data_IF_608250360955
#
_entry.id   IF_608250360955
#
_cell.length_a   1.000
_cell.length_b   1.000
_cell.length_c   1.000
_cell.angle_alpha   90.00
_cell.angle_beta   90.00
_cell.angle_gamma   90.00
#
_symmetry.space_group_name_H-M   'P 1'
#
loop_
_entity.id
_entity.type
_entity.pdbx_description
1 polymer ?
#
# COMPACT_ATOMS: atom_id res chain seq x y z
N UNK A 1 38.25 -20.26 9.77
CA UNK A 1 38.44 -18.83 9.64
C UNK A 1 37.09 -18.38 8.96
N UNK A 2 36.23 -17.83 9.83
CA UNK A 2 34.65 -17.00 9.21
C UNK A 2 35.61 -15.86 8.92
N UNK A 3 35.57 -15.31 7.63
CA UNK A 3 35.88 -14.07 7.13
C UNK A 3 34.42 -12.64 7.77
N UNK A 4 34.80 -12.11 9.15
CA UNK A 4 34.06 -11.67 10.04
C UNK A 4 33.15 -10.65 9.18
N UNK A 5 33.55 -10.07 7.92
CA UNK A 5 32.64 -9.35 7.30
C UNK A 5 32.24 -9.54 5.84
N UNK A 6 31.94 -10.96 5.51
CA UNK A 6 31.41 -11.07 3.93
C UNK A 6 30.12 -10.85 3.95
N UNK A 7 29.46 -10.08 3.60
CA UNK A 7 28.26 -9.91 2.66
C UNK A 7 28.08 -10.56 1.68
N UNK A 8 27.25 -11.24 1.05
CA UNK A 8 26.66 -11.12 -0.51
C UNK A 8 26.41 -9.67 -1.49
N UNK A 9 26.84 -9.82 -2.68
CA UNK A 9 26.82 -8.50 -3.42
C UNK A 9 25.54 -7.31 -3.30
N UNK A 10 24.11 -8.51 -2.85
CA UNK A 10 22.84 -7.53 -2.90
C UNK A 10 22.55 -7.16 -1.45
N UNK A 11 23.28 -7.50 -0.29
CA UNK A 11 23.12 -7.39 1.13
C UNK A 11 23.98 -5.77 0.97
N UNK A 12 25.12 -6.36 0.04
CA UNK A 12 26.14 -5.59 0.90
C UNK A 12 25.65 -3.54 -0.34
N UNK A 13 25.31 -4.31 -1.52
CA UNK A 13 24.60 -2.97 -2.15
C UNK A 13 23.65 -2.26 -0.89
N UNK A 14 22.38 -2.90 -0.86
CA UNK A 14 21.33 -2.06 -0.06
C UNK A 14 21.85 -1.67 1.28
N UNK A 15 22.72 -2.40 2.23
CA UNK A 15 23.49 -1.64 3.32
C UNK A 15 24.52 -0.11 3.29
N UNK A 16 25.19 -0.55 2.00
CA UNK A 16 25.88 1.38 1.31
C UNK A 16 24.99 2.02 0.94
N UNK A 17 24.09 2.02 -0.22
CA UNK A 17 22.92 2.68 -0.31
C UNK A 17 21.87 3.61 0.88
N UNK A 18 21.48 2.64 1.90
CA UNK A 18 20.64 2.71 2.93
C UNK A 18 21.41 3.81 3.85
N UNK A 19 22.70 2.97 4.23
CA UNK A 19 23.27 4.03 5.16
C UNK A 19 23.96 5.08 4.33
N UNK A 20 23.89 5.75 3.59
CA UNK A 20 24.60 6.48 2.45
C UNK A 20 23.71 7.80 2.15
N UNK A 21 22.60 7.39 1.94
CA UNK A 21 21.59 8.46 1.18
C UNK A 21 21.49 9.64 2.62
N UNK A 22 21.22 10.69 2.37
CA UNK A 22 21.35 11.87 3.35
C UNK A 22 19.97 12.83 2.49
N UNK A 23 18.96 13.43 3.27
CA UNK A 23 18.22 14.17 3.16
C UNK A 23 18.79 14.95 2.06
N UNK A 24 19.85 15.55 2.00
CA UNK A 24 20.58 16.68 1.22
C UNK A 24 20.63 15.93 -0.81
N UNK A 25 20.47 14.92 -0.83
CA UNK A 25 20.46 14.17 -1.77
C UNK A 25 19.35 13.86 -2.41
N UNK A 26 18.15 14.23 -2.24
CA UNK A 26 16.67 14.62 -2.33
C UNK A 26 16.31 15.42 -2.94
N UNK A 27 15.65 15.05 -4.32
CA UNK A 27 15.17 16.08 -4.99
C UNK A 27 14.00 17.00 -4.04
N UNK A 28 13.56 18.22 -4.42
CA UNK A 28 12.40 18.72 -3.45
C UNK A 28 10.97 17.82 -4.61
N UNK A 29 10.97 17.45 -5.64
CA UNK A 29 9.75 16.54 -6.35
C UNK A 29 10.29 15.31 -5.14
N UNK A 30 10.92 14.57 -4.96
CA UNK A 30 11.17 13.18 -4.09
C UNK A 30 10.02 13.75 -2.58
N UNK A 31 10.88 14.55 -1.93
CA UNK A 31 10.84 14.88 -0.86
C UNK A 31 8.77 15.86 -0.80
N UNK A 32 8.19 16.30 -1.66
CA UNK A 32 7.11 16.44 -2.22
C UNK A 32 6.17 15.26 -2.04
N UNK A 33 7.02 14.01 -2.71
CA UNK A 33 6.05 13.04 -3.53
C UNK A 33 6.05 12.45 -1.79
N UNK A 34 7.15 12.18 -1.25
CA UNK A 34 7.26 11.65 0.21
C UNK A 34 5.62 12.12 1.48
N UNK A 35 5.92 13.08 1.48
CA UNK A 35 4.50 13.97 1.97
C UNK A 35 3.24 13.77 1.28
N UNK A 36 3.37 13.62 -0.07
CA UNK A 36 1.55 13.61 -0.19
C UNK A 36 1.45 11.87 -0.27
N UNK A 37 2.35 10.63 -0.21
CA UNK A 37 2.07 9.46 -0.12
C UNK A 37 1.93 9.17 1.31
N UNK A 38 2.56 10.30 2.36
CA UNK A 38 2.22 10.10 4.05
C UNK A 38 0.60 10.90 4.01
N UNK A 39 0.76 11.96 3.81
CA UNK A 39 -0.99 12.28 3.46
C UNK A 39 -1.90 10.68 3.03
N UNK A 40 -1.95 10.78 2.14
CA UNK A 40 -2.33 9.50 1.20
C UNK A 40 -2.79 8.16 2.24
N UNK A 41 -1.77 7.76 2.98
CA UNK A 41 -1.54 6.47 3.94
C UNK A 41 -2.35 7.04 5.72
N UNK A 42 -2.36 8.48 5.83
CA UNK A 42 -2.60 8.49 7.24
C UNK A 42 -4.18 8.82 6.90
N UNK A 43 -4.95 8.91 5.39
CA UNK A 43 -6.34 9.10 5.17
C UNK A 43 -6.75 7.82 5.48
N UNK A 44 -5.99 6.63 4.67
CA UNK A 44 -6.22 5.24 4.27
C UNK A 44 -6.59 4.65 6.35
N UNK A 45 -5.05 5.44 7.34
CA UNK A 45 -4.88 4.42 8.64
C UNK A 45 -6.40 4.68 8.88
N UNK A 46 -6.86 6.35 9.10
CA UNK A 46 -7.97 6.56 9.90
C UNK A 46 -9.01 6.21 9.54
N UNK A 47 -9.37 6.02 8.14
CA UNK A 47 -10.58 5.69 7.40
C UNK A 47 -11.01 4.06 7.70
N UNK A 48 -10.14 3.53 8.11
CA UNK A 48 -10.03 1.86 8.84
C UNK A 48 -10.22 1.34 10.03
N UNK A 49 -9.76 2.77 10.71
CA UNK A 49 -9.61 2.54 11.83
C UNK A 49 -10.80 2.02 12.58
N UNK A 50 -12.17 1.96 12.52
CA UNK A 50 -13.34 0.96 13.05
C UNK A 50 -13.43 -0.42 12.16
N UNK A 51 -12.63 -1.02 11.58
CA UNK A 51 -12.65 -2.18 10.71
C UNK A 51 -12.04 -3.64 11.86
N UNK A 52 -12.81 -4.17 11.72
CA UNK A 52 -12.41 -6.01 12.66
C UNK A 52 -11.20 -5.73 12.84
N UNK A 53 -10.42 -6.36 11.52
CA UNK A 53 -8.90 -6.41 11.77
C UNK A 53 -7.98 -4.98 12.11
N UNK A 54 -8.56 -4.00 12.23
CA UNK A 54 -8.28 -3.15 13.13
C UNK A 54 -7.89 -3.10 14.09
N UNK A 55 -9.50 -3.59 14.68
CA UNK A 55 -9.76 -3.37 16.23
C UNK A 55 -9.37 -4.59 16.72
N UNK A 56 -9.15 -5.62 15.84
CA UNK A 56 -8.27 -7.19 16.81
C UNK A 56 -6.39 -6.44 16.65
N UNK A 57 -6.06 -5.92 15.76
CA UNK A 57 -4.35 -5.76 15.95
C UNK A 57 -4.67 -4.41 17.01
N UNK A 58 -5.40 -3.88 17.42
CA UNK A 58 -4.80 -2.40 18.74
C UNK A 58 -5.56 -3.70 19.78
N UNK A 59 -6.26 -4.42 19.77
CA UNK A 59 -6.29 -5.16 21.27
C UNK A 59 -5.12 -6.21 21.70
N UNK A 60 -4.32 -6.61 20.49
CA UNK A 60 -3.27 -7.23 21.04
C UNK A 60 -2.37 -6.22 21.11
N UNK A 61 -2.04 -5.18 20.53
CA UNK A 61 -1.12 -4.10 20.99
C UNK A 61 -1.09 -3.65 22.27
N UNK A 62 -2.35 -3.27 22.57
CA UNK A 62 -2.87 -2.83 24.00
C UNK A 62 -2.61 -3.68 25.33
N UNK A 63 -1.90 -5.17 24.79
CA UNK A 63 -1.61 -6.47 26.09
C UNK A 63 -0.01 -5.94 26.29
N UNK A 64 0.82 -4.85 25.75
CA UNK A 64 2.59 -5.09 25.63
C UNK A 64 2.71 -3.21 25.70
N UNK A 65 3.33 -3.04 26.72
CA UNK A 65 4.22 -1.82 26.95
C UNK A 65 5.67 -1.69 26.55
N UNK A 66 5.70 -1.28 25.72
CA UNK A 66 7.13 -0.74 25.10
C UNK A 66 8.11 0.16 25.45
N UNK A 67 9.46 -0.22 25.74
CA UNK A 67 10.52 0.22 26.04
C UNK A 67 11.61 0.44 24.82
N UNK A 68 12.00 1.28 24.14
CA UNK A 68 11.17 2.24 23.71
C UNK A 68 9.53 2.35 23.35
N UNK A 69 8.83 3.12 23.49
CA UNK A 69 7.56 2.88 22.95
C UNK A 69 7.19 3.72 21.64
N UNK A 70 6.10 2.96 21.31
CA UNK A 70 5.46 3.52 19.95
C UNK A 70 4.12 3.80 20.11
N UNK A 71 3.84 4.62 19.01
CA UNK A 71 1.92 4.92 19.38
C UNK A 71 1.75 4.69 18.42
N UNK A 72 0.24 4.00 18.46
CA UNK A 72 -0.75 3.08 17.61
C UNK A 72 -1.23 4.55 17.06
N UNK A 73 -1.77 4.96 15.48
CA UNK A 73 -2.21 5.74 14.91
C UNK A 73 -3.86 5.94 15.49
N UNK A 74 -3.83 6.97 15.26
CA UNK A 74 -5.72 7.48 15.57
C UNK A 74 -5.69 7.05 17.17
N UNK A 75 -4.98 7.30 18.23
CA UNK A 75 -5.46 6.74 19.75
C UNK A 75 -3.94 7.23 20.26
N UNK A 76 -3.90 7.91 21.13
CA UNK A 76 -2.88 7.75 22.75
C UNK A 76 -2.25 6.89 23.07
N UNK A 77 -2.71 5.67 22.70
CA UNK A 77 -2.25 4.06 23.28
C UNK A 77 -0.52 4.02 22.79
N UNK A 78 -0.04 3.72 23.43
CA UNK A 78 1.92 3.21 23.18
C UNK A 78 1.63 1.94 23.83
N UNK A 79 2.69 1.11 22.54
CA UNK A 79 2.76 -0.19 22.44
C UNK A 79 4.16 -0.44 22.20
N UNK A 80 4.85 -1.96 22.08
CA UNK A 80 6.35 -2.23 21.70
C UNK A 80 6.73 -1.82 20.01
N UNK A 81 7.55 -1.33 19.16
CA UNK A 81 7.79 -0.55 18.19
C UNK A 81 7.06 -1.70 17.48
N UNK A 82 7.50 -3.23 17.54
CA UNK A 82 6.67 -4.10 15.98
C UNK A 82 5.93 -4.41 16.34
N UNK A 83 5.24 -4.13 17.36
CA UNK A 83 3.46 -4.00 17.74
C UNK A 83 2.42 -2.91 17.17
N UNK A 84 3.13 -1.94 16.96
CA UNK A 84 2.78 -0.49 16.56
C UNK A 84 3.01 -0.72 15.17
N UNK A 85 3.83 -1.20 14.38
CA UNK A 85 4.26 -1.47 13.10
C UNK A 85 3.15 -1.84 12.47
N UNK A 86 2.91 -2.89 13.01
CA UNK A 86 1.99 -4.34 12.63
C UNK A 86 0.19 -3.50 12.96
N UNK A 87 -0.12 -2.81 13.93
CA UNK A 87 -1.80 -2.47 13.97
C UNK A 87 -1.29 -0.92 13.06
N UNK A 88 -0.45 -0.57 12.90
CA UNK A 88 -0.32 1.07 12.07
C UNK A 88 -0.45 -0.02 10.41
N UNK A 89 0.02 -0.46 10.01
CA UNK A 89 0.00 -0.72 8.91
C UNK A 89 -1.00 -1.35 8.31
N UNK A 90 -1.67 -2.53 9.18
CA UNK A 90 -3.41 -2.89 9.25
C UNK A 90 -4.34 -1.85 9.01
N UNK A 91 -3.82 -0.65 9.38
CA UNK A 91 -5.16 0.69 9.41
C UNK A 91 -4.81 1.38 7.91
N UNK A 92 -3.38 1.08 7.59
CA UNK A 92 -3.20 1.72 6.00
C UNK A 92 -3.43 1.08 5.26
N UNK A 93 -3.23 -0.54 5.25
CA UNK A 93 -3.42 -1.38 4.34
C UNK A 93 -4.41 -2.12 3.74
N UNK A 94 -5.83 -1.94 4.89
CA UNK A 94 -6.96 -2.61 5.18
C UNK A 94 -7.80 -2.13 4.15
N UNK A 95 -8.18 -0.67 3.38
CA UNK A 95 -8.82 -0.41 2.64
C UNK A 95 -8.52 -0.58 1.54
N UNK A 96 -7.34 -1.44 1.04
CA UNK A 96 -6.95 -1.51 -0.19
C UNK A 96 -6.58 -0.09 -0.96
N UNK A 97 -6.31 1.04 -0.40
CA UNK A 97 -6.90 2.35 -1.07
C UNK A 97 -5.94 2.80 -1.25
N UNK A 98 -4.66 2.62 -0.46
CA UNK A 98 -2.93 3.60 -0.33
C UNK A 98 -2.79 2.92 -1.48
N UNK A 99 -1.35 3.59 -1.87
CA UNK A 99 -0.69 3.71 -3.05
C UNK A 99 -0.31 2.47 -4.27
N UNK A 100 0.00 2.23 -5.27
CA UNK A 100 0.69 1.28 -5.50
C UNK A 100 1.81 1.40 -6.19
N UNK A 101 2.56 0.70 -6.55
CA UNK A 101 3.85 0.32 -7.76
C UNK A 101 3.44 -0.54 -8.73
N UNK A 102 3.46 -0.05 -10.05
CA UNK A 102 3.13 -1.03 -10.97
C UNK A 102 4.63 -1.69 -11.76
N UNK A 103 4.63 -2.84 -11.69
CA UNK A 103 6.21 -2.96 -12.07
C UNK A 103 5.94 -4.87 -11.96
N UNK A 104 7.01 -5.81 -12.51
CA UNK A 104 7.12 -6.59 -12.47
C UNK A 104 6.47 -7.58 -11.38
N UNK A 105 6.86 -6.80 -10.45
CA UNK A 105 6.44 -7.77 -8.80
C UNK A 105 5.74 -6.77 -8.16
N UNK A 106 4.59 -5.79 -8.65
CA UNK A 106 4.02 -4.78 -8.13
C UNK A 106 3.23 -5.06 -6.70
N UNK A 107 3.12 -4.13 -6.73
CA UNK A 107 2.93 -3.85 -4.67
C UNK A 107 2.48 -2.56 -4.25
N UNK A 108 2.58 -2.71 -3.02
CA UNK A 108 2.31 -1.45 -2.39
C UNK A 108 3.41 -0.57 -1.41
N UNK A 109 4.21 0.04 -1.45
CA UNK A 109 5.22 0.40 -1.02
C UNK A 109 4.77 1.12 0.44
N UNK A 110 3.47 2.17 0.71
CA UNK A 110 3.14 2.59 1.53
C UNK A 110 2.92 1.56 2.56
N UNK A 111 2.86 0.41 3.10
CA UNK A 111 2.74 -0.24 4.27
C UNK A 111 3.78 -0.44 4.49
N UNK A 112 5.09 0.10 4.48
CA UNK A 112 6.07 0.15 5.16
C UNK A 112 6.57 1.34 5.95
N UNK A 113 5.59 2.56 5.57
CA UNK A 113 5.59 4.09 6.28
C UNK A 113 5.07 3.45 7.67
N UNK A 114 4.22 3.05 8.03
CA UNK A 114 3.72 2.39 9.31
C UNK A 114 5.21 2.20 10.38
N UNK A 115 6.34 1.13 10.05
CA UNK A 115 6.94 0.79 10.50
C UNK A 115 8.03 1.80 10.96
N UNK A 116 8.27 2.77 9.84
CA UNK A 116 8.92 4.16 10.06
C UNK A 116 8.41 4.65 10.85
N UNK A 117 7.06 5.16 11.32
CA UNK A 117 6.68 5.60 11.52
C UNK A 117 6.58 5.53 13.16
N UNK A 118 6.40 4.63 13.41
CA UNK A 118 6.52 3.46 14.75
C UNK A 118 8.22 3.78 15.29
N UNK A 119 8.72 3.43 14.75
CA UNK A 119 10.60 4.00 14.91
C UNK A 119 10.86 5.32 14.93
N UNK A 120 10.17 6.39 14.62
CA UNK A 120 10.93 7.41 14.21
C UNK A 120 10.08 8.46 15.51
N UNK A 121 8.71 7.74 15.78
CA UNK A 121 8.17 8.28 16.84
C UNK A 121 8.85 7.87 18.40
N UNK A 122 9.02 6.25 18.74
CA UNK A 122 9.75 6.10 19.48
C UNK A 122 11.28 6.31 19.91
N UNK A 123 11.84 6.73 18.69
CA UNK A 123 13.56 7.63 18.94
C UNK A 123 13.24 8.55 18.70
N UNK A 124 11.94 9.92 18.67
CA UNK A 124 11.92 11.16 18.23
C UNK A 124 12.89 11.82 17.31
N UNK A 125 12.72 10.58 16.08
CA UNK A 125 13.45 11.37 15.12
C UNK A 125 12.47 12.27 14.46
N UNK A 126 13.51 13.51 13.82
CA UNK A 126 13.22 14.63 13.20
C UNK A 126 12.67 14.39 11.96
N UNK A 127 11.65 15.44 11.15
CA UNK A 127 11.03 15.17 10.51
C UNK A 127 11.71 14.65 8.53
N UNK A 128 12.74 15.42 8.87
CA UNK A 128 13.97 15.26 7.58
C UNK A 128 14.51 13.73 7.79
N UNK A 129 14.60 13.15 9.08
CA UNK A 129 15.37 11.82 9.03
C UNK A 129 13.74 11.01 8.33
N UNK A 130 12.72 11.19 8.56
CA UNK A 130 11.28 10.30 8.06
C UNK A 130 11.35 10.18 6.39
N UNK A 131 11.67 11.43 5.73
CA UNK A 131 11.00 11.27 4.80
C UNK A 131 12.72 11.20 3.84
N UNK A 132 13.85 11.21 4.28
CA UNK A 132 14.96 9.84 3.64
C UNK A 132 14.55 8.64 4.11
N UNK A 133 13.86 7.93 5.02
CA UNK A 133 14.15 6.87 5.62
C UNK A 133 12.78 6.17 4.62
N UNK A 134 11.73 7.25 4.90
CA UNK A 134 10.52 7.02 3.72
C UNK A 134 11.10 6.42 2.37
N UNK A 135 12.19 7.32 1.67
CA UNK A 135 12.49 6.96 0.50
C UNK A 135 13.45 6.07 -0.16
N UNK A 136 14.01 5.51 1.38
CA UNK A 136 14.97 4.90 0.93
C UNK A 136 14.02 3.45 1.28
N UNK A 137 13.20 3.49 1.98
CA UNK A 137 12.32 2.02 1.72
C UNK A 137 11.54 1.82 0.81
N UNK A 138 10.75 2.74 -0.20
CA UNK A 138 10.47 3.07 -1.46
C UNK A 138 11.44 2.29 -2.02
N UNK A 139 12.95 3.12 -2.19
CA UNK A 139 13.47 3.03 -3.29
C UNK A 139 13.84 1.55 -3.49
N UNK A 140 13.63 0.76 -2.19
CA UNK A 140 14.56 -0.60 -1.62
C UNK A 140 13.10 -1.58 -2.61
N UNK A 141 11.71 -1.29 -2.31
CA UNK A 141 10.63 -1.77 -2.80
C UNK A 141 10.89 -2.22 -3.84
N UNK A 142 10.54 -0.89 -4.64
CA UNK A 142 10.61 -0.10 -6.17
C UNK A 142 11.28 -0.92 -6.51
N UNK A 143 12.99 -1.15 -6.81
CA UNK A 143 14.18 -1.88 -7.18
C UNK A 143 13.88 -3.81 -7.58
N UNK A 144 13.19 -4.11 -6.25
CA UNK A 144 13.03 -5.57 -6.13
C UNK A 144 11.94 -5.51 -7.30
N UNK A 145 10.64 -4.70 -6.71
CA UNK A 145 9.37 -4.99 -7.86
C UNK A 145 10.17 -4.44 -9.18
N UNK A 146 10.79 -3.91 -10.00
CA UNK A 146 10.95 -3.45 -10.76
C UNK A 146 11.87 -4.94 -11.69
N UNK A 147 12.77 -5.87 -10.96
CA UNK A 147 13.24 -6.94 -11.77
C UNK A 147 12.62 -8.33 -11.14
N UNK A 148 12.10 -8.28 -9.87
CA UNK A 148 11.74 -9.68 -9.00
C UNK A 148 10.18 -9.52 -9.59
N UNK A 149 9.53 -11.02 -10.28
CA UNK A 149 8.64 -11.53 -10.25
C UNK A 149 8.36 -12.47 -8.64
N UNK A 150 7.15 -12.11 -8.66
CA UNK A 150 6.42 -13.03 -7.12
C UNK A 150 6.18 -14.08 -7.25
N UNK A 151 5.74 -14.63 -8.25
CA UNK A 151 5.80 -16.22 -8.82
C UNK A 151 5.08 -17.25 -7.56
N UNK A 152 4.04 -16.80 -6.98
CA UNK A 152 3.36 -17.43 -6.41
C UNK A 152 3.57 -16.78 -4.46
N UNK A 153 4.17 -15.79 -4.12
CA UNK A 153 4.90 -15.19 -2.83
C UNK A 153 4.23 -13.87 -3.03
N UNK A 154 3.97 -13.60 -1.84
CA UNK A 154 3.51 -12.37 -1.64
C UNK A 154 4.57 -10.59 -1.73
N UNK A 155 4.16 -9.46 -2.01
CA UNK A 155 4.75 -8.23 -1.58
C UNK A 155 5.22 -8.08 -0.02
N UNK A 156 4.83 -8.83 0.62
CA UNK A 156 5.46 -8.89 1.91
C UNK A 156 6.49 -9.12 1.90
N UNK A 157 7.10 -9.96 0.92
CA UNK A 157 8.74 -9.82 0.89
C UNK A 157 9.11 -8.27 0.52
N UNK A 158 9.07 -7.59 -0.41
CA UNK A 158 9.87 -6.52 -0.73
C UNK A 158 9.39 -5.64 0.45
N UNK A 159 8.21 -5.46 1.18
CA UNK A 159 7.93 -4.83 2.36
C UNK A 159 9.25 -5.05 3.34
N UNK A 160 9.04 -6.44 3.40
CA UNK A 160 10.31 -7.01 4.85
C UNK A 160 11.71 -6.18 4.71
N UNK A 161 12.24 -5.96 3.45
CA UNK A 161 13.43 -5.39 2.76
C UNK A 161 13.31 -3.87 2.69
N UNK A 162 12.38 -3.33 1.99
CA UNK A 162 12.60 -1.87 2.61
C UNK A 162 12.26 -1.22 3.30
N UNK A 163 11.20 -1.98 4.06
CA UNK A 163 11.12 -1.39 5.74
C UNK A 163 12.35 -1.51 6.63
N UNK A 164 13.03 -2.98 6.63
CA UNK A 164 14.15 -2.58 7.42
C UNK A 164 14.94 -1.24 6.90
N UNK A 165 15.57 -1.25 5.27
CA UNK A 165 16.29 -0.14 5.08
C UNK A 165 16.02 0.90 5.91
N UNK A 166 14.55 1.77 5.67
CA UNK A 166 14.29 2.82 6.30
C UNK A 166 14.03 2.95 7.55
N UNK A 167 13.48 1.65 8.58
CA UNK A 167 13.51 1.38 10.06
C UNK A 167 15.54 1.13 10.69
N UNK A 168 16.04 0.96 9.67
CA UNK A 168 17.41 1.17 10.32
C UNK A 168 18.29 2.09 9.68
N UNK A 169 18.57 3.17 8.69
CA UNK A 169 18.37 4.38 9.02
C UNK A 169 17.63 5.12 10.24
N UNK A 170 16.67 4.86 10.73
CA UNK A 170 16.06 5.43 11.61
C UNK A 170 16.70 5.23 13.17
N UNK A 171 17.21 4.39 13.58
CA UNK A 171 17.73 3.62 14.52
C UNK A 171 19.56 3.78 14.26
N UNK A 172 19.95 4.49 12.38
CA UNK A 172 21.57 4.63 13.06
C UNK A 172 22.37 3.96 12.40
N UNK A 173 21.64 2.58 12.14
CA UNK A 173 22.34 1.09 11.99
C UNK A 173 23.63 1.38 10.94
N UNK A 174 24.75 0.81 11.70
CA UNK A 174 26.17 1.03 11.17
C UNK A 174 25.92 -0.26 9.58
N UNK A 175 26.87 -0.01 8.47
CA UNK A 175 26.96 -0.56 7.36
C UNK A 175 26.65 -2.32 7.51
N UNK A 176 27.31 -2.79 8.48
CA UNK A 176 27.44 -3.96 9.11
C UNK A 176 26.10 -4.91 9.64
N UNK A 177 25.72 -3.63 10.51
CA UNK A 177 24.23 -3.87 11.70
C UNK A 177 22.99 -4.03 10.45
N UNK A 178 22.92 -2.87 9.56
CA UNK A 178 22.18 -3.21 8.10
C UNK A 178 22.48 -4.15 7.68
N UNK A 179 23.42 -4.81 7.07
CA UNK A 179 23.06 -5.97 6.40
C UNK A 179 22.78 -7.30 7.40
N UNK A 180 23.26 -7.29 8.67
CA UNK A 180 22.36 -8.31 9.28
C UNK A 180 20.51 -8.23 9.76
N UNK A 181 20.53 -6.75 9.71
CA UNK A 181 19.04 -6.53 10.15
C UNK A 181 18.44 -7.15 8.53
N UNK A 182 18.88 -6.42 7.47
CA UNK A 182 18.44 -7.35 5.79
C UNK A 182 18.04 -8.64 5.89
N UNK A 183 19.80 -9.42 6.57
CA UNK A 183 19.42 -11.08 6.67
C UNK A 183 18.72 -11.34 7.53
N UNK A 184 18.49 -10.63 8.40
CA UNK A 184 17.69 -11.61 9.88
C UNK A 184 16.06 -11.19 8.77
N UNK A 185 15.52 -9.94 8.17
CA UNK A 185 14.41 -9.74 8.03
C UNK A 185 14.33 -11.03 7.08
N UNK A 186 15.00 -11.10 5.84
CA UNK A 186 14.63 -11.77 4.68
C UNK A 186 14.70 -13.44 5.08
N UNK A 187 14.69 -13.83 6.03
CA UNK A 187 15.49 -15.19 6.54
C UNK A 187 14.35 -15.25 7.81
N UNK A 188 13.13 -14.35 7.74
CA UNK A 188 12.40 -14.55 9.15
C UNK A 188 10.78 -14.51 7.87
N UNK A 189 9.90 -15.47 8.14
CA UNK A 189 8.35 -15.42 7.36
C UNK A 189 8.50 -16.23 6.54
N UNK A 190 7.48 -16.38 5.69
CA UNK A 190 7.03 -16.75 4.52
C UNK A 190 5.97 -16.56 3.59
N UNK A 191 6.33 -15.74 2.93
CA UNK A 191 4.89 -14.25 2.46
C UNK A 191 4.42 -15.28 1.37
N UNK A 192 3.19 -16.28 1.60
CA UNK A 192 3.04 -17.05 0.14
C UNK A 192 1.55 -16.01 -0.16
N UNK A 193 1.69 -16.45 -1.66
CA UNK A 193 0.76 -15.75 -2.58
C UNK A 193 -0.83 -16.08 -2.84
N UNK A 194 -0.94 -17.33 -1.51
CA UNK A 194 -1.86 -18.03 -1.29
C UNK A 194 -3.15 -17.08 -0.71
N UNK A 195 -2.36 -15.73 0.29
CA UNK A 195 -2.89 -14.64 0.50
C UNK A 195 -3.80 -13.96 -0.10
N UNK A 196 -3.69 -14.20 -1.94
CA UNK A 196 -4.70 -13.22 -2.31
C UNK A 196 -5.23 -14.28 -3.73
N UNK A 197 -5.62 -15.29 -3.31
CA UNK A 197 -6.05 -15.85 -4.10
C UNK A 197 -7.55 -16.87 -3.57
N UNK A 198 -8.36 -17.23 -4.62
CA UNK A 198 -9.82 -18.07 -3.73
C UNK A 198 -10.33 -16.79 -2.50
N UNK A 199 -11.54 -17.21 -2.07
CA UNK A 199 -11.99 -16.21 -1.01
C UNK A 199 -10.95 -15.87 -0.08
N UNK A 200 -11.05 -14.27 -0.23
CA UNK A 200 -10.38 -13.50 0.47
C UNK A 200 -10.35 -13.19 2.19
N UNK A 201 -9.61 -13.47 3.14
CA UNK A 201 -10.12 -13.42 4.55
C UNK A 201 -9.39 -11.18 4.78
N UNK A 202 -9.71 -11.69 5.92
CA UNK A 202 -9.06 -10.33 6.46
C UNK A 202 -7.23 -10.25 6.52
N UNK A 203 -6.54 -12.00 6.39
CA UNK A 203 -5.59 -11.98 6.52
C UNK A 203 -5.09 -11.15 5.00
N UNK A 204 -5.69 -10.79 3.66
CA UNK A 204 -5.28 -9.62 3.04
C UNK A 204 -4.70 -8.62 2.77
N UNK A 205 -5.56 -7.80 4.08
CA UNK A 205 -5.37 -6.50 4.52
C UNK A 205 -4.20 -6.59 5.79
N UNK A 206 -3.80 -7.72 5.84
CA UNK A 206 -2.71 -7.82 7.55
C UNK A 206 -1.07 -8.37 7.11
N UNK A 207 -1.33 -9.03 5.85
CA UNK A 207 -0.13 -9.62 5.45
C UNK A 207 1.38 -8.90 5.64
N UNK A 208 0.90 -7.93 4.67
CA UNK A 208 2.21 -6.85 4.70
C UNK A 208 2.60 -6.39 6.32
N UNK A 209 1.26 -6.09 7.08
CA UNK A 209 2.02 -5.72 8.19
C UNK A 209 2.47 -6.92 9.06
N UNK A 210 2.59 -7.95 8.71
CA UNK A 210 3.38 -9.06 9.89
C UNK A 210 4.89 -8.74 8.98
N UNK A 211 5.07 -7.99 7.74
CA UNK A 211 6.41 -8.00 7.13
C UNK A 211 6.60 -6.63 7.47
N UNK A 212 5.88 -5.92 7.45
CA UNK A 212 6.78 -4.38 8.67
C UNK A 212 6.94 -4.82 10.07
N UNK A 213 6.40 -5.75 11.04
CA UNK A 213 6.49 -5.89 12.00
C UNK A 213 8.17 -6.90 11.85
N UNK A 214 8.03 -7.72 10.89
CA UNK A 214 9.56 -8.50 11.01
C UNK A 214 10.36 -7.50 11.22
N UNK A 215 10.14 -6.54 10.08
CA UNK A 215 10.85 -5.47 9.40
C UNK A 215 11.40 -4.71 11.13
N UNK A 216 10.80 -4.33 11.30
CA UNK A 216 11.53 -3.48 12.89
C UNK A 216 12.19 -4.47 13.88
N UNK A 217 11.26 -5.62 14.31
CA UNK A 217 11.92 -6.62 15.07
C UNK A 217 13.59 -7.16 14.58
N UNK A 218 13.62 -7.69 12.88
CA UNK A 218 15.35 -7.68 12.41
C UNK A 218 16.01 -6.62 12.96
N UNK A 219 15.23 -4.97 12.64
CA UNK A 219 16.32 -4.25 12.86
C UNK A 219 16.65 -3.96 14.32
N UNK A 220 15.54 -4.12 15.07
CA UNK A 220 16.12 -3.96 17.06
C UNK A 220 17.12 -4.96 17.03
N UNK A 221 17.03 -6.12 16.58
CA UNK A 221 17.64 -7.13 17.04
C UNK A 221 19.24 -7.08 16.38
N UNK A 222 19.62 -6.64 15.29
CA UNK A 222 20.23 -5.96 14.66
C UNK A 222 21.60 -5.02 14.97
N UNK A 223 20.56 -4.14 15.77
CA UNK A 223 21.20 -2.94 16.37
C UNK A 223 22.03 -3.27 17.79
N UNK A 224 21.39 -4.24 18.46
CA UNK A 224 22.04 -5.20 19.41
C UNK A 224 22.75 -6.09 19.37
N UNK A 225 23.06 -6.34 18.31
CA UNK A 225 24.41 -6.54 17.70
C UNK A 225 24.18 -8.42 17.22
N UNK A 226 22.86 -8.54 16.99
CA UNK A 226 22.65 -9.96 16.34
C UNK A 226 23.02 -9.86 14.80
N UNK A 227 23.89 -11.01 14.64
CA UNK A 227 24.27 -11.48 13.23
C UNK A 227 23.01 -12.31 12.01
N UNK A 228 22.85 -12.05 11.35
CA UNK A 228 21.87 -12.65 9.91
C UNK A 228 23.32 -13.72 9.06
N UNK A 229 22.06 -14.66 7.96
CA UNK A 229 23.41 -15.13 7.52
C UNK A 229 24.04 -14.43 6.58
N UNK A 230 25.20 -14.78 6.18
CA UNK A 230 26.06 -13.36 5.49
C UNK A 230 25.88 -13.47 3.93
N UNK A 231 25.16 -14.52 3.43
CA UNK A 231 24.68 -14.57 1.82
C UNK A 231 23.30 -15.02 1.68
N UNK A 232 22.24 -13.97 1.99
CA UNK A 232 20.88 -14.51 2.31
C UNK A 232 19.81 -14.12 0.63
N UNK A 233 20.86 -13.46 0.08
CA UNK A 233 20.54 -13.50 -1.55
C UNK A 233 21.42 -14.50 -2.45
N UNK A 234 22.64 -14.40 -2.92
CA UNK A 234 23.27 -14.92 -3.62
C UNK A 234 23.66 -16.35 -3.07
N UNK A 235 23.64 -16.49 -1.76
CA UNK A 235 24.27 -17.72 -0.86
C UNK A 235 23.14 -18.96 -1.34
N UNK A 236 23.74 -20.09 -0.85
CA UNK A 236 23.20 -21.10 -1.22
C UNK A 236 22.11 -21.55 -0.45
N UNK A 237 20.80 -22.09 -0.82
CA UNK A 237 19.49 -21.52 -0.30
C UNK A 237 18.98 -19.82 -0.31
N UNK A 238 19.90 -19.12 -0.98
CA UNK A 238 19.36 -17.59 -1.26
C UNK A 238 18.46 -17.52 -1.91
N UNK A 239 18.31 -16.32 -1.35
CA UNK A 239 16.18 -15.80 -1.80
C UNK A 239 16.55 -15.95 -3.65
N UNK A 240 17.38 -15.60 -4.03
CA UNK A 240 17.54 -15.79 -6.32
C UNK A 240 17.70 -16.68 -6.52
N UNK A 241 17.60 -18.21 -5.53
CA UNK A 241 17.89 -19.66 -5.87
C UNK A 241 15.97 -19.99 -5.34
N UNK A 242 15.68 -19.67 -4.36
CA UNK A 242 14.13 -19.86 -3.94
C UNK A 242 13.47 -19.35 -5.35
N UNK A 243 13.99 -18.11 -5.34
CA UNK A 243 12.61 -17.62 -6.95
C UNK A 243 12.88 -18.38 -8.23
N UNK A 244 13.86 -18.86 -8.43
CA UNK A 244 14.13 -19.38 -9.69
C UNK A 244 14.75 -18.14 -10.78
N UNK A 245 15.82 -17.14 -10.24
CA UNK A 245 16.42 -16.51 -11.04
C UNK A 245 17.21 -16.04 -10.91
N UNK A 246 18.06 -15.71 -11.80
CA UNK A 246 19.51 -15.23 -11.71
C UNK A 246 19.68 -13.67 -10.82
N UNK A 247 20.69 -13.32 -10.13
CA UNK A 247 20.74 -12.46 -9.23
C UNK A 247 20.92 -11.12 -10.23
N UNK A 248 19.68 -10.28 -9.40
CA UNK A 248 19.52 -8.67 -10.58
C UNK A 248 20.75 -7.86 -11.18
N UNK A 249 21.10 -7.16 -11.36
CA UNK A 249 22.30 -6.52 -11.95
C UNK A 249 21.71 -5.51 -11.47
N UNK A 250 22.29 -4.61 -10.27
CA UNK A 250 21.84 -3.76 -9.58
C UNK A 250 22.30 -2.36 -10.16
N UNK A 251 21.22 -1.47 -10.83
CA UNK A 251 22.00 -0.02 -11.78
C UNK A 251 21.94 0.71 -10.43
N UNK A 252 22.13 1.87 -10.37
CA UNK A 252 22.63 3.15 -9.62
C UNK A 252 21.13 3.53 -9.08
N UNK A 253 20.73 2.93 -8.36
CA UNK A 253 19.84 4.00 -7.56
C UNK A 253 19.55 5.33 -7.57
N UNK A 254 18.39 6.11 -6.63
CA UNK A 254 18.02 7.50 -7.01
C UNK A 254 19.04 7.99 -6.04
N UNK A 255 18.83 9.53 -6.68
CA UNK A 255 20.14 10.07 -6.11
C UNK A 255 21.06 10.78 -7.10
N UNK A 256 21.80 12.34 -6.50
CA UNK A 256 22.17 13.04 -7.42
C UNK A 256 21.28 13.44 -8.63
N UNK A 257 22.10 12.90 -9.64
CA UNK A 257 20.73 13.43 -10.99
C UNK A 257 19.60 12.06 -11.58
N UNK A 258 19.65 11.06 -10.39
CA UNK A 258 18.59 10.25 -10.98
C UNK A 258 17.61 10.29 -10.40
N UNK A 259 16.01 9.76 -10.89
CA UNK A 259 15.06 10.10 -10.00
C UNK A 259 14.89 8.54 -8.98
N UNK A 260 14.22 9.22 -8.25
CA UNK A 260 14.04 8.11 -6.99
C UNK A 260 12.84 7.44 -7.47
N UNK A 261 12.38 5.82 -6.93
CA UNK A 261 11.24 5.40 -7.70
C UNK A 261 9.87 5.89 -6.53
N UNK A 262 10.01 6.42 -5.78
CA UNK A 262 8.66 7.11 -5.35
C UNK A 262 7.95 7.66 -6.05
N UNK A 263 8.62 8.98 -6.86
CA UNK A 263 8.12 9.54 -8.16
C UNK A 263 6.73 8.91 -9.06
N UNK A 264 7.64 7.55 -8.74
CA UNK A 264 6.82 6.74 -10.26
C UNK A 264 5.07 5.89 -9.28
N UNK A 265 5.02 6.14 -7.94
CA UNK A 265 3.80 5.32 -7.50
C UNK A 265 2.50 6.54 -7.85
N UNK A 266 1.18 5.40 -7.87
CA UNK A 266 0.17 6.12 -8.33
C UNK A 266 -0.78 5.59 -7.00
N UNK A 267 -1.48 6.66 -6.95
CA UNK A 267 -2.75 6.77 -5.72
C UNK A 267 -4.17 6.47 -6.31
N UNK A 268 -4.52 5.30 -5.46
CA UNK A 268 -6.16 4.51 -5.76
C UNK A 268 -6.87 5.75 -5.77
N UNK A 269 -8.21 5.81 -6.34
CA UNK A 269 -9.22 7.20 -6.45
C UNK A 269 -10.17 6.15 -5.23
N UNK A 270 -10.10 4.78 -5.44
CA UNK A 270 -11.66 4.77 -4.83
C UNK A 270 -10.56 3.18 -3.85
N UNK A 271 -11.36 2.92 -2.94
CA UNK A 271 -10.93 1.63 -1.73
C UNK A 271 -11.16 0.30 -2.36
N UNK A 272 -10.34 -0.04 -3.26
CA UNK A 272 -10.44 -1.39 -3.93
C UNK A 272 -9.31 -1.88 -4.97
N UNK A 273 -9.26 -2.94 -4.96
CA UNK A 273 -7.87 -3.03 -6.11
C UNK A 273 -7.16 -2.09 -7.28
N UNK A 274 -6.26 -2.31 -7.74
CA UNK A 274 -5.84 -1.50 -8.98
C UNK A 274 -6.57 -1.59 -10.55
N UNK A 275 -6.87 -2.50 -10.49
CA UNK A 275 -7.92 -3.37 -11.54
C UNK A 275 -8.84 -2.90 -11.82
N UNK A 276 -9.37 -2.42 -11.05
CA UNK A 276 -10.87 -1.85 -10.58
C UNK A 276 -10.88 -0.39 -10.54
N UNK A 277 -9.66 0.47 -10.38
CA UNK A 277 -9.87 2.16 -10.63
C UNK A 277 -10.56 2.33 -11.93
N UNK A 278 -10.48 1.85 -13.06
CA UNK A 278 -10.87 2.41 -14.38
C UNK A 278 -11.84 1.69 -14.59
N UNK A 279 -12.41 0.93 -14.11
CA UNK A 279 -13.90 0.49 -14.70
C UNK A 279 -14.93 1.45 -13.58
N UNK A 280 -14.41 1.39 -12.31
CA UNK A 280 -15.27 2.64 -11.17
C UNK A 280 -15.00 3.85 -11.89
N UNK A 281 -14.86 4.36 -12.17
CA UNK A 281 -14.18 5.75 -12.71
C UNK A 281 -15.06 5.68 -13.97
N UNK A 282 -14.79 5.04 -15.09
CA UNK A 282 -15.97 5.41 -16.32
C UNK A 282 -17.31 5.03 -15.89
N UNK A 283 -17.39 4.02 -14.95
CA UNK A 283 -18.65 4.25 -14.77
C UNK A 283 -19.98 5.38 -14.20
N UNK A 284 -18.99 6.00 -12.72
CA UNK A 284 -19.27 7.26 -12.28
C UNK A 284 -19.42 8.40 -13.35
N UNK A 285 -18.28 8.32 -14.45
CA UNK A 285 -18.41 9.63 -15.41
C UNK A 285 -19.68 9.01 -16.81
N UNK A 286 -20.16 8.03 -16.77
CA UNK A 286 -20.84 7.61 -17.42
C UNK A 286 -22.67 7.79 -16.98
N UNK A 287 -22.75 7.82 -15.81
CA UNK A 287 -23.66 7.75 -14.66
C UNK A 287 -24.35 9.15 -14.67
N UNK A 288 -23.16 9.97 -14.60
CA UNK A 288 -23.62 11.79 -14.87
C UNK A 288 -24.86 11.84 -16.22
N UNK A 289 -24.42 10.90 -17.55
CA UNK A 289 -25.42 11.08 -18.44
C UNK A 289 -26.51 10.48 -18.29
N UNK A 290 -26.74 8.95 -17.65
CA UNK A 290 -27.34 7.85 -17.51
C UNK A 290 -28.80 8.68 -17.15
N UNK A 291 -28.92 9.43 -15.99
CA UNK A 291 -30.64 9.97 -15.23
C UNK A 291 -30.82 8.86 -14.64
N UNK A 292 -32.25 8.56 -14.78
CA UNK A 292 -33.34 7.85 -14.71
C UNK A 292 -33.32 6.38 -15.50
N UNK A 293 -32.46 6.67 -15.92
CA UNK A 293 -32.86 5.11 -16.97
C UNK A 293 -32.52 4.20 -16.54
N UNK A 294 -33.32 2.99 -16.86
CA UNK A 294 -33.27 1.74 -16.13
C UNK A 294 -32.09 1.04 -17.23
N UNK A 295 -30.79 0.39 -16.53
CA UNK A 295 -30.11 -0.19 -17.21
C UNK A 295 -30.52 -1.87 -17.65
N UNK A 296 -30.56 -1.91 -18.89
CA UNK A 296 -30.40 -3.24 -19.94
C UNK A 296 -29.54 -4.25 -19.36
N UNK A 297 -28.40 -3.56 -20.47
CA UNK A 297 -26.91 -4.54 -20.18
C UNK A 297 -25.63 -3.47 -19.56
N UNK A 298 -24.32 -3.85 -19.36
CA UNK A 298 -23.16 -3.56 -19.28
C UNK A 298 -22.64 -4.76 -19.59
N UNK A 299 -21.55 -4.12 -21.06
CA UNK A 299 -20.47 -4.72 -21.57
C UNK A 299 -19.35 -3.62 -21.06
N UNK A 300 -17.89 -4.74 -20.58
CA UNK A 300 -16.88 -4.36 -20.09
C UNK A 300 -15.86 -5.07 -20.74
N UNK A 301 -14.49 -4.21 -21.50
CA UNK A 301 -13.62 -5.03 -22.01
C UNK A 301 -12.10 -3.98 -20.64
N UNK A 302 -11.62 -5.02 -20.70
CA UNK A 302 -10.54 -4.77 -19.53
C UNK A 302 -9.01 -5.99 -20.32
N UNK A 303 -8.18 -5.45 -19.81
CA UNK A 303 -6.66 -6.45 -20.16
C UNK A 303 -6.57 -7.75 -19.04
N UNK A 304 -6.65 -8.91 -19.83
CA UNK A 304 -6.12 -10.12 -18.75
C UNK A 304 -5.79 -10.30 -17.53
N UNK A 305 -5.07 -9.31 -17.25
CA UNK A 305 -4.79 -9.41 -15.41
C UNK A 305 -6.17 -8.96 -14.58
N UNK A 306 -6.44 -7.91 -15.19
CA UNK A 306 -7.62 -7.91 -14.86
C UNK A 306 -8.50 -8.50 -14.87
N UNK A 307 -9.25 -9.28 -15.76
CA UNK A 307 -10.31 -10.50 -15.78
C UNK A 307 -9.95 -11.61 -14.79
N UNK A 308 -8.69 -11.98 -14.69
CA UNK A 308 -8.49 -12.91 -14.48
C UNK A 308 -8.41 -12.33 -12.29
N UNK A 309 -8.12 -11.43 -11.87
CA UNK A 309 -7.84 -11.29 -10.64
C UNK A 309 -9.60 -10.53 -10.19
N UNK A 310 -10.27 -10.57 -11.13
CA UNK A 310 -11.24 -9.74 -10.52
C UNK A 310 -12.95 -10.57 -11.02
N UNK A 311 -12.87 -11.33 -12.17
CA UNK A 311 -13.79 -11.72 -12.84
C UNK A 311 -14.08 -13.02 -13.18
N UNK A 312 -13.04 -13.82 -13.13
CA UNK A 312 -12.68 -14.87 -13.55
C UNK A 312 -13.29 -16.10 -12.56
N UNK A 313 -13.05 -15.61 -11.07
CA UNK A 313 -13.66 -16.85 -9.93
C UNK A 313 -15.26 -16.34 -9.62
N UNK A 314 -15.77 -17.22 -9.28
CA UNK A 314 -17.22 -17.59 -8.85
C UNK A 314 -17.72 -16.15 -7.69
N UNK A 315 -16.56 -16.50 -7.20
CA UNK A 315 -16.61 -15.85 -5.88
C UNK A 315 -17.13 -13.81 -6.17
N UNK A 316 -16.37 -13.33 -6.80
CA UNK A 316 -16.14 -12.36 -7.71
C UNK A 316 -17.33 -11.68 -8.52
N UNK A 317 -18.34 -12.73 -8.99
CA UNK A 317 -19.66 -12.46 -9.34
C UNK A 317 -21.16 -12.59 -8.09
N UNK A 318 -20.57 -13.07 -7.15
CA UNK A 318 -20.98 -13.38 -5.68
C UNK A 318 -20.15 -12.92 -4.49
N UNK A 319 -19.60 -12.10 -4.22
CA UNK A 319 -19.09 -11.73 -3.08
C UNK A 319 -19.98 -11.85 -1.89
N UNK A 320 -19.35 -12.25 -0.64
CA UNK A 320 -20.02 -12.60 0.53
C UNK A 320 -19.34 -11.90 1.88
N UNK A 321 -17.92 -11.30 1.32
CA UNK A 321 -16.48 -10.32 2.43
C UNK A 321 -16.60 -9.56 1.81
N UNK A 322 -16.29 -7.92 2.69
CA UNK A 322 -15.47 -7.34 1.72
C UNK A 322 -14.36 -7.15 1.42
N UNK A 323 -13.32 -8.89 1.48
CA UNK A 323 -12.49 -8.48 0.89
C UNK A 323 -12.71 -9.23 -0.47
N UNK A 324 -13.46 -10.02 -0.70
CA UNK A 324 -13.94 -10.39 -1.79
C UNK A 324 -14.52 -9.48 -3.19
N UNK A 325 -15.49 -8.76 -2.11
CA UNK A 325 -16.00 -7.78 -2.49
C UNK A 325 -14.71 -6.43 -3.36
N UNK A 326 -14.19 -5.45 -2.55
CA UNK A 326 -13.28 -4.98 -3.06
C UNK A 326 -12.06 -5.22 -4.57
N UNK A 327 -12.53 -6.56 -4.68
CA UNK A 327 -11.56 -7.22 -5.64
C UNK A 327 -12.67 -8.02 -6.84
N UNK A 328 -14.04 -7.11 -7.08
CA UNK A 328 -15.03 -7.68 -7.59
C UNK A 328 -15.15 -6.64 -8.83
N UNK A 329 -14.49 -7.21 -9.77
CA UNK A 329 -15.00 -5.94 -11.03
C UNK A 329 -16.65 -5.74 -10.94
N UNK A 330 -17.34 -6.90 -11.06
CA UNK A 330 -18.63 -7.24 -11.44
C UNK A 330 -19.60 -6.50 -9.71
N UNK A 331 -19.54 -6.71 -8.94
CA UNK A 331 -19.38 -5.82 -8.00
C UNK A 331 -19.70 -4.51 -7.82
N UNK A 332 -18.52 -3.85 -8.24
CA UNK A 332 -18.01 -2.18 -7.49
C UNK A 332 -18.94 -1.59 -8.80
N UNK A 333 -18.75 -2.30 -10.20
CA UNK A 333 -19.27 -1.65 -11.67
C UNK A 333 -20.66 -1.56 -10.96
N UNK A 334 -21.44 -2.68 -10.41
CA UNK A 334 -23.09 -2.47 -9.86
C UNK A 334 -23.39 -1.39 -8.64
N UNK A 335 -22.38 -1.54 -7.90
CA UNK A 335 -22.45 -0.30 -6.82
C UNK A 335 -22.16 1.21 -7.27
N UNK A 336 -20.72 0.99 -8.12
CA UNK A 336 -20.91 2.90 -8.89
C UNK A 336 -21.93 3.00 -9.87
N UNK A 337 -22.76 2.31 -10.39
CA UNK A 337 -23.64 2.69 -10.80
C UNK A 337 -24.98 2.93 -10.02
N UNK A 338 -25.28 2.05 -9.09
CA UNK A 338 -26.92 2.27 -7.93
C UNK A 338 -26.19 3.08 -7.18
N UNK A 339 -25.50 3.78 -6.62
CA UNK A 339 -24.87 4.64 -5.73
C UNK A 339 -24.61 6.15 -6.03
N UNK A 340 -23.34 5.66 -6.88
CA UNK A 340 -22.63 7.12 -7.69
C UNK A 340 -21.17 7.63 -7.27
N UNK A 341 -21.15 6.47 -6.31
CA UNK A 341 -19.84 6.53 -5.52
C UNK A 341 -19.41 5.18 -4.90
N UNK A 342 -18.38 5.05 -5.09
CA UNK A 342 -17.25 3.96 -4.00
C UNK A 342 -16.76 4.46 -2.81
N UNK A 343 -17.11 4.06 -1.77
CA UNK A 343 -16.40 4.49 -0.11
C UNK A 343 -16.52 3.06 0.24
N UNK A 344 -15.74 3.49 1.51
CA UNK A 344 -15.26 2.20 2.78
C UNK A 344 -17.28 1.95 3.07
N UNK A 345 -18.25 2.63 2.84
CA UNK A 345 -19.76 2.41 3.01
C UNK A 345 -20.08 1.28 2.18
N UNK A 346 -19.67 0.91 1.13
CA UNK A 346 -20.08 0.06 -0.13
C UNK A 346 -19.79 -1.02 0.29
N UNK A 347 -18.98 -1.78 0.92
CA UNK A 347 -18.34 -2.87 2.01
C UNK A 347 -19.22 -2.96 2.84
N UNK A 348 -20.44 -2.51 3.36
CA UNK A 348 -20.97 -2.92 4.59
C UNK A 348 -22.11 -3.95 4.01
N UNK A 349 -21.77 -5.21 5.52
CA UNK A 349 -22.22 -6.47 5.03
C UNK A 349 -23.43 -6.17 4.28
N UNK A 350 -24.60 -5.39 4.89
CA UNK A 350 -25.99 -5.06 4.30
C UNK A 350 -25.84 -5.14 2.60
N UNK A 351 -24.92 -4.21 2.29
CA UNK A 351 -24.62 -3.12 0.72
C UNK A 351 -24.33 -4.57 -0.10
N UNK A 352 -23.43 -5.39 0.37
CA UNK A 352 -22.78 -6.69 -0.38
C UNK A 352 -23.72 -7.49 -0.58
N UNK A 353 -24.70 -8.04 0.12
CA UNK A 353 -26.30 -8.77 0.43
C UNK A 353 -27.19 -8.16 -0.62
N UNK A 354 -26.80 -6.92 -0.61
CA UNK A 354 -28.50 -5.82 -1.33
C UNK A 354 -29.19 -6.99 -2.96
N UNK A 355 -30.24 -7.33 -3.08
CA UNK A 355 -30.94 -7.98 -3.61
C UNK A 355 -30.60 -7.20 -5.03
N UNK A 356 -30.85 -5.51 -4.76
CA UNK A 356 -30.93 -4.64 -6.33
C UNK A 356 -29.84 -4.75 -6.85
N UNK A 357 -27.86 -4.87 -6.22
CA UNK A 357 -26.49 -5.25 -6.49
C UNK A 357 -27.01 -6.63 -6.92
N UNK A 358 -27.26 -7.37 -6.83
CA UNK A 358 -27.43 -8.56 -7.46
C UNK A 358 -28.08 -8.72 -8.62
N UNK A 359 -29.03 -8.32 -8.65
CA UNK A 359 -29.86 -8.21 -10.39
C UNK A 359 -29.04 -7.43 -11.29
N UNK A 360 -28.13 -6.31 -10.75
CA UNK A 360 -27.41 -5.52 -11.75
C UNK A 360 -26.39 -6.31 -11.86
N UNK A 361 -25.50 -6.86 -11.20
CA UNK A 361 -24.71 -7.76 -11.63
C UNK A 361 -25.12 -9.13 -12.50
N UNK A 362 -25.88 -9.31 -12.44
CA UNK A 362 -26.54 -10.56 -13.73
C UNK A 362 -26.53 -9.61 -15.20
N UNK A 363 -26.85 -8.25 -14.67
CA UNK A 363 -26.58 -7.73 -16.76
C UNK A 363 -25.45 -7.25 -17.05
N UNK A 364 -24.34 -7.63 -16.29
CA UNK A 364 -22.99 -7.60 -16.71
C UNK A 364 -22.12 -8.48 -17.40
N UNK A 365 -21.41 -7.97 -18.35
CA UNK A 365 -20.58 -9.13 -19.20
C UNK A 365 -19.08 -8.53 -18.81
N UNK A 366 -18.10 -9.15 -18.53
CA UNK A 366 -17.04 -8.59 -18.64
C UNK A 366 -16.14 -9.17 -19.20
N UNK A 367 -15.01 -9.06 -19.89
CA UNK A 367 -14.02 -9.33 -21.15
C UNK A 367 -13.08 -9.28 -21.60
N UNK A 368 -11.71 -10.24 -21.56
CA UNK A 368 -10.33 -9.64 -22.11
C UNK A 368 -10.41 -9.17 -23.45
N UNK A 369 -9.82 -8.16 -23.55
CA UNK A 369 -9.82 -7.59 -24.75
C UNK A 369 -7.92 -7.29 -25.04
N UNK A 370 -8.25 -8.37 -25.89
CA UNK A 370 -6.22 -8.58 -26.00
C UNK A 370 -5.21 -7.74 -26.65
N UNK A 371 -5.75 -6.21 -27.28
CA UNK A 371 -5.05 -5.27 -27.33
C UNK A 371 -4.83 -4.91 -26.15
N UNK A 372 -5.88 -4.25 -24.94
CA UNK A 372 -5.07 -4.23 -24.03
C UNK A 372 -4.57 -4.68 -22.99
N UNK A 373 -4.51 -6.08 -23.25
CA UNK A 373 -3.59 -7.13 -22.56
C UNK A 373 -2.01 -6.76 -22.72
N UNK A 374 -1.76 -6.41 -24.21
CA UNK A 374 -0.72 -6.21 -24.72
C UNK A 374 0.28 -4.62 -24.14
N UNK A 375 -0.91 -3.97 -24.31
CA UNK A 375 -0.63 -2.77 -23.73
C UNK A 375 -0.09 -2.82 -21.90
N UNK A 376 -0.99 -3.62 -21.44
CA UNK A 376 -0.68 -3.99 -19.97
C UNK A 376 1.14 -4.54 -19.57
N UNK A 377 1.65 -4.14 -18.67
CA UNK A 377 1.37 -3.26 -17.46
C UNK A 377 1.46 -0.99 -17.62
N UNK A 378 2.39 -1.14 -18.94
CA UNK A 378 2.33 0.60 -19.47
C UNK A 378 0.72 1.28 -18.88
N UNK A 379 0.03 0.43 -19.58
CA UNK A 379 -1.22 1.15 -19.57
C UNK A 379 -2.26 0.07 -19.14
N UNK A 380 -3.33 0.67 -18.24
CA UNK A 380 -4.50 0.29 -17.57
C UNK A 380 -6.04 -0.02 -18.03
N UNK A 381 -5.54 -0.43 -19.65
CA UNK A 381 -6.99 0.23 -20.54
C UNK A 381 -8.17 -0.92 -20.05
N UNK A 382 -9.34 0.08 -20.19
CA UNK A 382 -10.64 -0.36 -19.90
C UNK A 382 -11.66 0.35 -20.58
N UNK A 383 -12.34 -0.07 -21.40
CA UNK A 383 -13.58 -0.01 -22.08
C UNK A 383 -15.06 -0.12 -21.54
N UNK A 384 -16.09 0.64 -21.48
CA UNK A 384 -17.20 0.41 -21.12
C UNK A 384 -18.38 0.84 -21.79
N UNK A 385 -19.49 -0.26 -21.66
CA UNK A 385 -20.63 0.12 -23.03
C UNK A 385 -21.77 0.10 -22.20
N UNK A 386 -22.62 1.19 -21.66
CA UNK A 386 -23.82 0.48 -21.03
C UNK A 386 -24.82 0.45 -21.78
N UNK A 387 -25.74 0.08 -21.98
CA UNK A 387 -26.99 -0.10 -23.03
C UNK A 387 -28.17 0.60 -21.84
N UNK A 388 -29.14 1.15 -21.98
CA UNK A 388 -30.70 0.96 -21.11
C UNK A 388 -31.59 0.64 -21.59
N UNK A 389 -32.77 0.22 -21.70
CA UNK A 389 -34.19 -0.35 -21.69
C UNK A 389 -34.82 0.77 -22.85
N UNK A 390 -34.63 1.82 -22.86
CA UNK A 390 -34.90 2.72 -24.01
C UNK A 390 -34.17 2.43 -25.14
N UNK A 391 -32.73 1.74 -25.33
CA UNK A 391 -32.35 1.54 -26.30
C UNK A 391 -31.10 2.68 -26.46
N UNK A 392 -31.15 3.58 -25.43
CA UNK A 392 -29.24 4.26 -25.57
C UNK A 392 -28.52 3.58 -25.17
N UNK A 393 -27.17 4.02 -25.68
CA UNK A 393 -25.76 3.07 -25.79
C UNK A 393 -24.81 4.50 -25.61
N UNK A 394 -23.93 4.29 -24.30
CA UNK A 394 -22.98 5.26 -24.10
C UNK A 394 -21.75 4.16 -23.63
N UNK A 395 -20.85 4.74 -24.12
CA UNK A 395 -19.25 4.12 -24.35
C UNK A 395 -18.43 5.14 -23.46
N UNK A 396 -17.75 4.45 -22.86
CA UNK A 396 -16.48 5.35 -22.23
C UNK A 396 -14.93 4.42 -22.12
N UNK A 397 -14.23 5.18 -22.55
CA UNK A 397 -12.59 4.33 -22.51
C UNK A 397 -11.57 4.89 -21.84
N UNK A 398 -10.34 4.34 -21.35
CA UNK A 398 -9.64 5.04 -20.38
C UNK A 398 -8.49 3.95 -20.13
N UNK A 399 -7.16 4.49 -20.64
CA UNK A 399 -6.06 3.95 -20.65
C UNK A 399 -5.32 4.48 -19.12
N UNK A 400 -5.54 5.37 -18.61
CA UNK A 400 -5.00 5.70 -17.63
C UNK A 400 -5.94 6.01 -16.24
N UNK A 401 -6.51 5.31 -15.82
CA UNK A 401 -7.75 5.39 -14.48
C UNK A 401 -6.88 6.63 -13.66
N UNK A 402 -7.96 7.83 -13.06
CA UNK A 402 -7.45 8.11 -12.24
C UNK A 402 -6.67 8.10 -11.05
N UNK A 403 -5.74 8.75 -10.68
CA UNK A 403 -4.77 8.23 -9.67
C UNK A 403 -3.29 7.64 -10.44
N UNK A 404 -3.62 7.03 -11.87
CA UNK A 404 -2.49 6.83 -12.43
C UNK A 404 -1.65 7.85 -12.54
N UNK A 405 0.00 6.99 -12.30
CA UNK A 405 0.98 8.23 -13.08
C UNK A 405 0.86 9.04 -14.17
N UNK A 406 0.40 8.57 -15.04
CA UNK A 406 -0.24 9.34 -16.45
C UNK A 406 -1.31 10.44 -16.21
N UNK A 407 -1.91 10.02 -15.31
CA UNK A 407 -3.26 10.67 -14.57
C UNK A 407 -3.17 11.40 -13.27
N UNK A 408 -2.01 11.71 -12.40
CA UNK A 408 -2.16 11.52 -11.39
C UNK A 408 -3.23 12.48 -10.78
N UNK A 409 -3.63 12.09 -9.25
CA UNK A 409 -4.10 13.16 -8.55
C UNK A 409 -3.22 14.64 -8.24
N UNK A 410 -3.87 15.50 -8.25
CA UNK A 410 -3.09 16.84 -7.94
C UNK A 410 -3.23 16.65 -6.01
N UNK A 411 -2.62 17.96 -5.58
CA UNK A 411 -2.28 17.60 -4.25
C UNK A 411 -3.92 18.35 -3.49
N UNK A 412 -4.67 18.97 -4.17
CA UNK A 412 -5.80 19.26 -3.69
C UNK A 412 -6.36 18.12 -3.78
N UNK A 413 -6.52 17.16 -4.94
CA UNK A 413 -6.95 15.48 -5.17
C UNK A 413 -6.79 14.76 -4.14
N UNK A 414 -5.34 14.76 -3.48
CA UNK A 414 -4.75 13.93 -2.32
C UNK A 414 -5.36 14.41 -0.99
N UNK A 415 -4.97 15.42 -0.76
CA UNK A 415 -6.07 16.18 0.58
C UNK A 415 -7.50 16.12 -0.23
N UNK A 416 -8.36 15.96 -1.24
CA UNK A 416 -10.01 15.75 -0.56
C UNK A 416 -9.85 14.45 -0.54
N UNK A 417 -8.86 13.44 -1.43
CA UNK A 417 -9.00 12.09 -0.67
C UNK A 417 -8.87 11.75 0.43
N UNK A 418 -8.19 12.37 1.59
CA UNK A 418 -7.84 12.14 3.47
C UNK A 418 -8.97 12.73 3.82
N UNK A 419 -9.12 13.74 3.63
CA UNK A 419 -10.70 14.45 3.92
C UNK A 419 -11.98 13.79 4.03
N UNK A 420 -12.00 12.77 2.81
CA UNK A 420 -13.26 12.12 2.43
C UNK A 420 -13.21 10.86 3.47
N UNK A 421 -11.79 10.34 3.66
CA UNK A 421 -11.31 8.93 4.39
C UNK A 421 -11.93 9.53 6.20
N UNK A 422 -11.21 10.78 6.40
CA UNK A 422 -10.92 11.15 7.89
C UNK A 422 -11.92 11.75 8.48
N UNK A 423 -12.82 12.83 7.78
CA UNK A 423 -12.89 14.00 8.35
C UNK A 423 -14.24 13.80 9.23
N UNK A 424 -15.49 12.70 9.34
CA UNK A 424 -16.06 11.76 9.88
C UNK A 424 -15.17 11.59 11.30
N UNK A 425 -13.84 10.76 11.74
CA UNK A 425 -13.57 10.12 13.04
C UNK A 425 -12.85 11.74 13.01
N UNK A 426 -11.90 12.71 12.16
CA UNK A 426 -11.15 13.42 13.02
C UNK A 426 -12.30 14.81 12.96
N UNK A 427 -12.72 14.95 12.32
CA UNK A 427 -13.25 16.86 12.18
C UNK A 427 -12.51 17.36 11.46
N UNK A 428 -13.00 18.61 10.89
CA UNK A 428 -12.25 19.15 9.78
C UNK A 428 -11.06 20.18 10.36
N UNK A 429 -11.32 20.40 11.65
CA UNK A 429 -10.09 21.06 11.95
C UNK A 429 -8.68 20.43 12.61
N UNK A 430 -9.22 19.39 13.03
CA UNK A 430 -7.83 17.78 12.98
C UNK A 430 -7.40 17.65 11.95
N UNK A 431 -8.46 17.32 10.71
CA UNK A 431 -7.65 17.29 9.07
C UNK A 431 -6.76 18.46 8.72
N UNK A 432 -7.28 19.38 8.87
CA UNK A 432 -6.20 20.75 8.58
C UNK A 432 -4.96 20.75 9.52
N UNK A 433 -4.71 20.53 10.40
CA UNK A 433 -3.58 20.66 11.42
C UNK A 433 -2.65 18.93 11.02
N UNK A 434 -3.68 17.55 10.73
CA UNK A 434 -2.56 16.81 10.28
C UNK A 434 -2.05 17.28 8.74
N UNK A 435 -2.65 17.94 7.77
CA UNK A 435 -2.23 18.76 6.75
C UNK A 435 -1.41 19.42 6.93
N UNK A 436 -1.09 20.49 7.84
CA UNK A 436 -0.08 21.41 7.91
C UNK A 436 0.60 20.41 8.64
N UNK A 437 0.90 19.89 9.45
CA UNK A 437 1.93 18.99 9.75
C UNK A 437 2.89 18.19 9.07
N UNK A 438 2.37 17.36 8.11
CA UNK A 438 2.56 16.75 6.78
C UNK A 438 3.29 17.41 5.77
N UNK A 439 2.47 18.53 5.18
CA UNK A 439 2.95 19.58 4.80
C UNK A 439 4.27 20.21 4.93
N UNK A 440 4.44 20.39 5.77
CA UNK A 440 5.76 21.11 6.93
C UNK A 440 6.66 19.89 7.45
N UNK A 441 6.47 18.89 7.10
CA UNK A 441 7.27 17.53 7.82
C UNK A 441 8.76 18.04 8.12
N UNK A 442 9.45 18.13 6.96
CA UNK A 442 10.74 18.19 7.35
C UNK A 442 11.41 19.78 8.41
N UNK A 443 10.71 20.66 8.57
CA UNK A 443 10.89 21.29 9.86
C UNK A 443 10.42 20.73 11.13
N UNK A 444 9.57 19.71 11.21
CA UNK A 444 9.25 18.85 12.46
C UNK A 444 11.00 18.20 13.10
N UNK A 445 10.98 18.73 14.69
CA UNK A 445 12.07 18.70 15.26
C UNK A 445 11.24 16.74 15.83
N UNK A 446 9.92 16.68 15.81
CA UNK A 446 9.95 15.11 16.26
C UNK A 446 8.03 15.17 15.60
N UNK A 447 7.75 13.54 15.48
CA UNK A 447 6.36 13.56 15.09
C UNK A 447 5.53 13.65 16.11
N UNK A 448 5.80 14.34 17.57
CA UNK A 448 4.40 14.07 18.41
C UNK A 448 3.56 15.33 18.04
N UNK A 449 3.66 16.05 17.28
CA UNK A 449 2.53 17.29 16.80
C UNK A 449 1.40 16.47 16.21
N UNK A 450 2.40 15.74 14.83
CA UNK A 450 1.28 14.90 13.72
C UNK A 450 0.89 13.65 14.62
N UNK A 451 1.38 12.97 15.46
CA UNK A 451 0.77 11.70 15.81
C UNK A 451 -0.80 12.85 17.27
N UNK A 452 -0.19 13.45 17.88
CA UNK A 452 -1.17 14.02 18.62
C UNK A 452 -2.69 14.78 17.70
N UNK A 453 -2.48 15.18 16.65
CA UNK A 453 -3.67 16.04 15.48
C UNK A 453 -4.29 14.33 15.11
N UNK A 454 -3.63 13.10 14.90
CA UNK A 454 -4.51 12.30 14.15
C UNK A 454 -5.37 11.44 15.67
N UNK A 455 -5.05 12.25 16.94
CA UNK A 455 -5.67 10.85 18.01
C UNK A 455 -7.36 11.03 17.56
N UNK A 456 -8.18 10.29 17.65
CA UNK A 456 -9.83 10.54 17.21
C UNK A 456 -10.64 10.83 18.54
N UNK A 457 -10.94 11.68 18.75
CA UNK A 457 -12.02 12.22 19.42
C UNK A 457 -12.96 11.06 20.43
N UNK A 458 -12.87 11.65 21.26
CA UNK A 458 -13.65 10.53 22.35
C UNK A 458 -13.54 8.98 22.27
N UNK A 459 -12.36 8.47 21.96
CA UNK A 459 -12.48 7.42 22.18
C UNK A 459 -11.75 7.22 23.66
N UNK A 460 -12.46 6.43 24.84
CA UNK A 460 -11.56 6.11 26.41
C UNK A 460 -10.59 4.67 25.52
N UNK A 461 -9.42 5.69 26.33
CA UNK A 461 -8.35 4.78 26.55
C UNK A 461 -8.60 3.26 27.30
#
# INVERSE_FOLDING_TARGET
>A
LYQEDFMDPTTEYFSDYACRLTYQDLSPETVHQVKRTLIDSLGCAVGAFNSEPALIARRVASRVQGNPSARVLGTSQETSTDLAAFANTVLVRYLDCNDHYAARGSGHPSDMIPGVLAMAGAHRAHGRAVITAITVAYEMFCRLADDVSLKGWDQGMFVAIGATCGIGMILGLDRKAMGNAISIAITTGVPLGATRIGELSMWKGCATAAAARTAVFAAELAAEGMTGPSAPFEGRDGLWQHLGIEPPKWESFGGGAKPFRITGTSFKAYPSVMHTQGPIGLVLELRQCLGAAEIQSVHLATYGEAVRRTATETEKWNPETRETADHSIPYLVAAALQDGEVTPATFAPSRIQDPALRSLIKKLKVVEEPEFTRRYPAESCTRIEVTTTDGRRMTAETSHPKGHLRNPLTDAGVEAKFRGLASSALGAERCDRVLAEVWNLEDAATLDKLFDSLVIPGLRT
#
